data_IF_401992793597
#
_entry.id   IF_401992793597
#
_cell.length_a   1.000
_cell.length_b   1.000
_cell.length_c   1.000
_cell.angle_alpha   90.00
_cell.angle_beta   90.00
_cell.angle_gamma   90.00
#
_symmetry.space_group_name_H-M   'P 1'
#
loop_
_entity.id
_entity.type
_entity.pdbx_description
1 polymer ?
#
# COMPACT_ATOMS: atom_id res chain seq x y z
N UNK A 1 12.90 9.50 -2.07
CA UNK A 1 13.36 8.16 -2.05
C UNK A 1 12.10 8.09 -1.20
N UNK A 2 11.50 7.92 0.24
CA UNK A 2 10.57 7.34 0.95
C UNK A 2 9.76 7.57 0.43
N UNK A 3 8.71 9.29 0.21
CA UNK A 3 7.80 8.75 -0.34
C UNK A 3 7.17 7.68 -1.71
N UNK A 4 8.27 7.71 -1.94
CA UNK A 4 7.79 6.82 -3.54
C UNK A 4 8.04 5.52 -2.94
N UNK A 5 8.79 4.99 -2.10
CA UNK A 5 8.66 3.87 -1.56
C UNK A 5 7.43 3.10 -0.95
N UNK A 6 6.77 4.27 0.12
CA UNK A 6 5.73 4.29 0.44
C UNK A 6 4.45 4.08 -0.35
N UNK A 7 4.43 4.60 -1.23
CA UNK A 7 3.47 4.23 -2.46
C UNK A 7 3.62 3.31 -3.19
N UNK A 8 4.67 2.81 -3.63
CA UNK A 8 5.03 1.66 -4.25
C UNK A 8 4.40 0.23 -3.92
N UNK A 9 5.26 0.14 -2.36
CA UNK A 9 5.08 -0.57 -1.51
C UNK A 9 3.61 -1.08 -1.50
N UNK A 10 2.65 0.15 -1.01
CA UNK A 10 1.35 -0.23 -0.97
C UNK A 10 0.63 -0.78 -1.70
N UNK A 11 1.13 0.06 -3.44
CA UNK A 11 0.13 -0.15 -4.63
C UNK A 11 0.16 -2.03 -4.42
N UNK A 12 2.06 -2.37 -4.54
CA UNK A 12 2.72 -3.74 -4.73
C UNK A 12 1.77 -4.68 -3.64
N UNK A 13 1.49 -4.48 -2.59
CA UNK A 13 0.97 -5.37 -1.60
C UNK A 13 -0.97 -5.37 -1.88
N UNK A 14 -1.12 -4.20 -1.79
CA UNK A 14 -2.44 -4.41 -2.59
C UNK A 14 -2.38 -5.44 -4.06
N UNK A 15 -1.81 -5.33 -4.88
CA UNK A 15 -2.01 -5.71 -5.90
C UNK A 15 -1.87 -7.55 -5.77
N UNK A 16 -1.34 -8.11 -4.82
CA UNK A 16 -1.65 -9.09 -4.09
C UNK A 16 -3.07 -9.40 -3.99
N UNK A 17 -3.54 -8.71 -3.26
CA UNK A 17 -5.01 -9.05 -3.07
C UNK A 17 -5.83 -8.85 -4.43
N UNK A 18 -5.51 -7.77 -5.22
CA UNK A 18 -6.27 -8.08 -6.67
C UNK A 18 -6.17 -8.83 -7.59
N UNK A 19 -5.41 -9.63 -7.63
CA UNK A 19 -5.50 -10.38 -8.45
C UNK A 19 -5.84 -12.28 -8.00
N UNK A 20 -6.11 -11.73 -6.44
CA UNK A 20 -6.53 -12.96 -5.60
C UNK A 20 -8.09 -13.21 -5.63
N UNK A 21 -8.99 -11.76 -6.32
CA UNK A 21 -10.38 -12.18 -6.29
C UNK A 21 -11.03 -13.26 -7.27
N UNK A 22 -11.54 -14.08 -6.25
CA UNK A 22 -11.95 -15.24 -6.84
C UNK A 22 -13.42 -14.79 -7.58
N UNK A 23 -13.79 -15.27 -8.70
CA UNK A 23 -14.72 -15.31 -9.41
C UNK A 23 -15.80 -16.65 -9.76
N UNK A 24 -15.25 -16.83 -11.03
CA UNK A 24 -15.99 -18.18 -11.21
C UNK A 24 -15.64 -19.72 -11.31
N UNK A 25 -14.05 -19.73 -10.84
CA UNK A 25 -13.84 -21.09 -11.36
C UNK A 25 -12.99 -20.84 -9.75
N UNK A 26 -12.83 -20.55 -8.77
CA UNK A 26 -12.14 -19.71 -7.34
C UNK A 26 -12.81 -19.73 -6.30
N UNK A 27 -12.94 -20.27 -5.21
CA UNK A 27 -13.90 -20.00 -3.99
C UNK A 27 -13.65 -18.08 -3.82
N UNK A 28 -14.05 -17.73 -3.12
CA UNK A 28 -14.57 -16.18 -2.37
C UNK A 28 -12.93 -16.18 -1.84
N UNK A 29 -12.74 -15.04 -2.06
CA UNK A 29 -10.94 -14.45 -1.52
C UNK A 29 -10.98 -14.41 -0.37
N UNK A 30 -12.09 -14.19 0.55
CA UNK A 30 -12.13 -13.77 1.88
C UNK A 30 -12.01 -15.27 2.59
N UNK A 31 -11.75 -16.23 1.76
CA UNK A 31 -12.05 -17.83 2.54
C UNK A 31 -10.35 -18.16 2.55
N UNK A 32 -9.90 -17.50 1.89
CA UNK A 32 -8.35 -17.57 1.92
C UNK A 32 -7.84 -17.21 3.37
N UNK A 33 -7.52 -17.28 4.38
CA UNK A 33 -7.21 -16.74 5.52
C UNK A 33 -5.82 -16.35 5.80
N UNK A 34 -4.63 -17.44 4.95
CA UNK A 34 -3.36 -16.85 4.99
C UNK A 34 -3.24 -15.81 4.14
N UNK A 35 -3.58 -15.57 2.77
CA UNK A 35 -3.75 -14.34 2.55
C UNK A 35 -4.26 -12.83 2.81
N UNK A 36 -5.33 -13.01 3.63
CA UNK A 36 -5.94 -11.91 4.70
C UNK A 36 -4.89 -11.56 5.79
N UNK A 37 -4.60 -12.41 6.57
CA UNK A 37 -3.65 -12.55 7.10
C UNK A 37 -2.45 -11.71 6.89
N UNK A 38 -1.62 -12.22 5.87
CA UNK A 38 -0.46 -11.60 5.26
C UNK A 38 -0.37 -10.42 4.81
N UNK A 39 -1.86 -9.94 4.17
CA UNK A 39 -1.96 -8.44 4.00
C UNK A 39 -2.02 -8.03 4.51
N UNK A 40 -2.65 -8.20 5.32
CA UNK A 40 -3.38 -7.46 6.89
C UNK A 40 -2.74 -6.81 7.63
N UNK A 41 -1.49 -7.66 7.72
CA UNK A 41 -0.23 -7.84 8.40
C UNK A 41 0.78 -6.85 7.71
N UNK A 42 1.24 -6.93 6.67
CA UNK A 42 1.90 -5.74 5.44
C UNK A 42 1.29 -4.76 5.16
N UNK A 43 0.13 -4.36 5.38
CA UNK A 43 -0.29 -2.90 5.39
C UNK A 43 -0.53 -2.36 6.84
N UNK A 44 -0.57 -2.78 7.87
CA UNK A 44 -0.42 -2.43 8.86
C UNK A 44 0.92 -2.46 9.70
N UNK A 45 1.76 -3.05 8.81
CA UNK A 45 3.64 -3.00 8.67
C UNK A 45 3.63 -1.34 8.21
N UNK A 46 3.56 -1.09 6.88
CA UNK A 46 3.75 -0.34 6.22
C UNK A 46 2.95 0.71 7.07
N UNK A 47 1.55 1.01 7.27
CA UNK A 47 1.20 2.01 7.90
C UNK A 47 1.69 2.62 9.53
N UNK A 48 2.44 1.67 10.00
CA UNK A 48 3.41 1.57 10.90
C UNK A 48 4.25 2.54 10.73
N UNK A 49 5.20 2.11 9.92
CA UNK A 49 6.25 2.81 9.35
C UNK A 49 6.06 4.00 9.01
N UNK A 50 5.09 4.38 8.14
CA UNK A 50 4.77 5.73 8.03
C UNK A 50 4.53 6.92 8.63
N UNK A 51 3.64 6.64 9.46
CA UNK A 51 3.15 7.36 11.00
C UNK A 51 3.37 7.47 11.84
N UNK A 52 4.36 6.07 12.16
CA UNK A 52 5.57 6.74 13.62
C UNK A 52 6.44 7.26 13.72
N UNK A 53 6.96 7.65 14.27
CA UNK A 53 7.98 8.53 14.57
C UNK A 53 9.69 7.64 14.53
N UNK A 54 10.52 8.31 13.75
CA UNK A 54 12.03 7.21 13.69
C UNK A 54 12.12 6.93 14.77
N UNK A 55 12.32 5.47 14.23
CA UNK A 55 12.12 4.60 15.38
C UNK A 55 13.31 3.10 14.40
N UNK A 56 13.49 2.21 16.05
CA UNK A 56 15.09 1.31 14.93
C UNK A 56 14.58 0.45 13.72
N UNK A 57 13.41 0.44 13.08
CA UNK A 57 12.82 -0.47 12.58
C UNK A 57 12.82 0.43 10.97
N UNK A 58 12.10 1.49 11.23
CA UNK A 58 12.31 2.88 10.50
C UNK A 58 13.07 3.06 9.57
N UNK A 59 14.77 3.33 10.65
CA UNK A 59 15.56 3.34 10.31
C UNK A 59 16.68 2.18 9.71
N UNK A 60 16.62 1.25 10.39
CA UNK A 60 16.94 -0.23 9.47
C UNK A 60 16.39 -0.54 7.92
N UNK A 61 14.96 0.18 7.16
CA UNK A 61 14.75 0.78 6.50
C UNK A 61 15.17 1.62 5.74
N UNK A 62 15.91 2.27 6.31
CA UNK A 62 15.62 4.25 5.96
C UNK A 62 14.60 4.60 5.43
N UNK A 63 13.47 4.25 6.12
CA UNK A 63 12.27 4.82 6.08
C UNK A 63 11.67 5.72 7.29
N UNK A 64 11.45 6.98 7.21
CA UNK A 64 10.98 8.40 7.14
C UNK A 64 12.23 7.87 9.25
N UNK A 65 13.42 8.31 8.78
CA UNK A 65 14.47 8.54 9.37
C UNK A 65 15.89 9.22 8.87
N UNK A 66 17.17 9.65 9.59
CA UNK A 66 18.08 10.46 9.64
C UNK A 66 18.79 10.14 9.93
N UNK A 67 20.44 10.85 9.62
CA UNK A 67 21.42 11.04 10.64
C UNK A 67 20.71 11.26 12.27
N UNK A 68 21.67 10.48 12.99
CA UNK A 68 21.34 10.85 14.50
C UNK A 68 21.34 12.64 14.97
N UNK A 69 22.21 13.32 14.56
CA UNK A 69 22.51 14.86 14.63
C UNK A 69 21.39 15.76 14.25
N UNK A 70 21.11 15.00 12.66
CA UNK A 70 19.37 15.71 12.37
C UNK A 70 18.15 15.44 12.83
N UNK A 71 18.19 14.67 13.49
CA UNK A 71 16.91 14.03 13.86
C UNK A 71 16.52 14.99 15.12
N UNK A 72 18.25 15.06 16.02
CA UNK A 72 18.05 15.56 17.61
C UNK A 72 17.83 17.39 16.90
N UNK A 73 18.38 17.41 15.93
CA UNK A 73 17.60 18.90 15.50
C UNK A 73 16.18 19.39 15.28
N UNK A 74 15.78 18.15 14.97
CA UNK A 74 14.27 18.48 14.03
C UNK A 74 13.27 17.96 15.54
N UNK A 75 14.03 17.82 16.60
CA UNK A 75 13.23 17.60 17.90
C UNK A 75 12.99 15.99 18.19
N UNK A 76 13.22 15.03 18.01
CA UNK A 76 13.57 13.87 17.97
C UNK A 76 14.22 13.82 19.18
N UNK A 77 14.11 12.40 19.96
CA UNK A 77 15.14 12.12 21.10
C UNK A 77 16.06 11.82 20.38
N UNK A 78 17.60 12.04 21.08
CA UNK A 78 18.88 11.13 20.27
C UNK A 78 18.55 9.65 20.18
N UNK A 79 18.94 9.51 19.39
CA UNK A 79 18.81 7.74 18.91
C UNK A 79 19.91 7.32 19.94
N UNK A 80 19.44 6.28 21.01
CA UNK A 80 20.84 5.00 21.42
C UNK A 80 20.98 4.02 20.53
N UNK A 81 20.75 4.03 19.40
CA UNK A 81 21.49 2.69 18.44
C UNK A 81 22.27 3.86 17.26
N UNK A 82 23.07 2.84 16.87
CA UNK A 82 24.01 3.50 15.33
C UNK A 82 23.05 3.67 14.59
N UNK A 83 23.10 5.18 13.97
CA UNK A 83 22.34 5.03 12.63
C UNK A 83 23.48 5.33 11.90
N UNK A 84 23.61 4.98 10.38
CA UNK A 84 24.54 5.31 9.42
C UNK A 84 24.37 6.66 8.98
N UNK A 85 25.17 7.61 8.77
CA UNK A 85 25.10 8.88 7.84
C UNK A 85 24.36 8.66 6.63
N UNK A 86 23.33 9.78 6.66
CA UNK A 86 22.61 9.56 4.86
C UNK A 86 23.41 10.34 4.32
N UNK A 87 23.45 9.50 2.77
CA UNK A 87 24.02 10.19 1.70
C UNK A 87 23.37 11.27 1.03
N UNK A 88 22.75 12.14 1.77
CA UNK A 88 21.93 13.58 0.82
C UNK A 88 22.51 14.44 1.77
N UNK A 89 21.96 16.01 1.36
CA UNK A 89 22.30 17.11 1.74
C UNK A 89 21.31 17.41 3.16
N UNK A 90 20.44 17.07 3.10
CA UNK A 90 19.13 17.73 3.94
C UNK A 90 19.87 16.49 5.35
N UNK A 91 20.32 15.28 5.13
CA UNK A 91 20.76 14.32 6.20
C UNK A 91 19.40 13.50 6.89
N UNK A 92 18.07 13.66 6.30
CA UNK A 92 17.39 12.99 6.60
C UNK A 92 16.39 12.63 5.68
N UNK A 93 15.51 12.07 5.74
CA UNK A 93 13.90 11.82 4.92
C UNK A 93 12.71 11.73 5.28
N UNK A 94 12.48 12.04 6.85
CA UNK A 94 12.05 11.93 7.76
C UNK A 94 10.41 13.35 7.30
N UNK A 95 9.62 12.74 7.40
CA UNK A 95 7.85 13.04 6.60
C UNK A 95 7.36 14.47 7.59
N UNK A 96 7.37 15.54 7.66
CA UNK A 96 6.46 16.01 8.68
C UNK A 96 4.78 15.12 9.08
N UNK A 97 4.81 15.31 10.62
CA UNK A 97 3.91 14.72 11.14
C UNK A 97 2.44 15.19 10.84
N UNK A 98 2.51 16.62 10.26
CA UNK A 98 0.64 17.25 10.05
C UNK A 98 0.59 15.90 8.60
N UNK A 99 1.93 16.05 7.64
CA UNK A 99 1.66 15.67 6.42
C UNK A 99 1.53 14.20 6.23
N UNK A 100 1.86 13.11 7.36
CA UNK A 100 2.16 11.77 7.42
C UNK A 100 0.76 10.79 7.16
N UNK A 101 -0.55 11.92 7.81
CA UNK A 101 -1.68 11.40 7.76
C UNK A 101 -2.41 11.44 6.14
N UNK A 102 -2.39 12.30 5.88
CA UNK A 102 -3.09 13.10 4.22
C UNK A 102 -1.87 11.90 3.29
N UNK A 103 -0.92 11.30 3.87
CA UNK A 103 -0.22 10.97 2.85
C UNK A 103 -0.67 9.33 2.90
N UNK A 104 -0.59 8.58 4.21
CA UNK A 104 -1.49 7.45 4.47
C UNK A 104 -2.76 7.43 3.96
N UNK A 105 -3.56 8.39 3.86
CA UNK A 105 -4.96 8.78 3.50
C UNK A 105 -4.78 8.51 1.80
N UNK A 106 -4.33 9.02 1.54
CA UNK A 106 -4.04 8.78 -0.09
C UNK A 106 -3.42 7.23 -0.60
N UNK A 107 -2.56 6.75 -0.04
CA UNK A 107 -2.25 5.47 -0.14
C UNK A 107 -3.52 4.48 0.31
N UNK A 108 -3.74 4.51 1.26
CA UNK A 108 -5.57 3.45 1.66
C UNK A 108 -6.37 3.78 0.83
N UNK A 109 -6.64 5.24 0.61
CA UNK A 109 -7.44 5.91 -0.57
C UNK A 109 -7.56 5.05 -2.20
N UNK A 110 -5.65 4.96 -2.27
CA UNK A 110 -5.37 4.51 -3.85
C UNK A 110 -6.31 2.89 -4.05
N UNK A 111 -5.54 2.26 -2.63
CA UNK A 111 -6.02 1.05 -2.71
C UNK A 111 -7.37 0.61 -2.48
N UNK A 112 -8.18 1.54 -1.89
CA UNK A 112 -9.63 1.25 -1.68
C UNK A 112 -10.30 1.14 -2.66
N UNK A 113 -9.73 2.07 -3.88
CA UNK A 113 -10.68 3.07 -5.24
C UNK A 113 -10.08 1.08 -6.23
N UNK A 114 -8.80 0.66 -6.20
CA UNK A 114 -8.83 -0.33 -7.27
C UNK A 114 -9.21 -1.28 -6.37
N UNK A 115 -9.58 -1.77 -5.30
CA UNK A 115 -10.38 -3.00 -4.61
C UNK A 115 -12.08 -2.50 -5.24
N UNK A 116 -12.62 -1.45 -4.84
CA UNK A 116 -13.84 -1.30 -5.54
C UNK A 116 -14.09 -1.14 -7.12
N UNK A 117 -13.16 -0.50 -7.65
CA UNK A 117 -12.68 -0.79 -9.64
C UNK A 117 -12.63 -2.61 -9.40
N UNK A 118 -12.05 -3.51 -8.99
CA UNK A 118 -11.89 -4.93 -9.55
C UNK A 118 -13.24 -5.11 -9.08
N UNK A 119 -13.72 -4.93 -8.11
CA UNK A 119 -15.14 -5.42 -7.66
C UNK A 119 -16.42 -5.09 -8.58
N UNK A 120 -16.63 -3.74 -8.47
CA UNK A 120 -17.39 -3.58 -9.20
C UNK A 120 -17.70 -3.58 -11.02
N UNK A 121 -16.36 -3.29 -11.53
CA UNK A 121 -16.09 -2.96 -12.70
C UNK A 121 -15.87 -4.05 -13.31
N UNK A 122 -14.58 -4.82 -13.22
CA UNK A 122 -13.84 -5.91 -13.72
C UNK A 122 -14.79 -7.11 -13.38
N UNK A 123 -15.41 -7.60 -12.23
CA UNK A 123 -15.98 -8.73 -11.61
C UNK A 123 -17.63 -8.34 -11.77
N UNK A 124 -18.08 -7.30 -11.37
CA UNK A 124 -19.43 -6.74 -10.78
C UNK A 124 -20.30 -6.85 -11.90
N UNK A 125 -20.95 -6.06 -11.77
CA UNK A 125 -22.36 -5.41 -12.12
C UNK A 125 -22.01 -4.82 -13.66
N UNK A 126 -21.03 -3.88 -13.74
CA UNK A 126 -20.45 -3.00 -14.64
C UNK A 126 -20.33 -3.88 -16.05
N UNK A 127 -19.58 -5.34 -15.88
CA UNK A 127 -19.21 -6.31 -16.48
C UNK A 127 -20.24 -6.77 -17.17
N UNK A 128 -21.34 -7.32 -16.18
CA UNK A 128 -22.81 -7.76 -16.53
C UNK A 128 -23.70 -7.24 -17.51
N UNK A 129 -23.81 -5.82 -17.11
CA UNK A 129 -24.33 -5.09 -17.81
C UNK A 129 -23.74 -5.38 -19.21
N UNK A 130 -22.31 -4.57 -19.65
CA UNK A 130 -21.55 -4.65 -20.70
C UNK A 130 -21.81 -5.80 -21.62
N UNK A 131 -21.71 -7.33 -20.58
CA UNK A 131 -21.86 -8.43 -21.72
C UNK A 131 -23.29 -8.77 -22.22
N UNK A 132 -24.41 -8.12 -21.41
CA UNK A 132 -25.80 -7.83 -21.95
C UNK A 132 -26.21 -7.35 -23.13
N UNK A 133 -25.46 -5.90 -22.92
CA UNK A 133 -25.66 -5.01 -23.85
C UNK A 133 -24.67 -5.33 -25.09
N UNK A 134 -23.74 -5.64 -24.87
CA UNK A 134 -22.80 -6.19 -26.38
C UNK A 134 -21.84 -7.88 -26.04
N UNK A 135 -22.70 -8.33 -26.11
CA UNK A 135 -22.71 -10.05 -26.43
C UNK A 135 -21.43 -9.98 -27.33
N UNK A 136 -20.33 -11.50 -27.13
CA UNK A 136 -19.24 -11.45 -27.88
C UNK A 136 -19.77 -12.32 -29.53
N UNK A 137 -19.25 -11.86 -30.64
CA UNK A 137 -20.19 -12.71 -31.79
C UNK A 137 -19.51 -14.02 -31.44
N UNK A 138 -19.17 -14.84 -31.05
CA UNK A 138 -18.86 -16.67 -30.77
C UNK A 138 -20.44 -16.67 -29.35
N UNK A 139 -21.17 -15.86 -28.89
CA UNK A 139 -21.78 -16.22 -28.30
C UNK A 139 -23.32 -16.06 -29.02
N UNK A 140 -23.10 -15.26 -30.07
CA UNK A 140 -24.35 -14.91 -31.04
C UNK A 140 -25.04 -15.88 -31.55
N UNK A 141 -24.07 -16.76 -32.14
CA UNK A 141 -24.28 -18.50 -32.40
C UNK A 141 -25.26 -19.05 -31.52
N UNK A 142 -26.26 -18.93 -32.19
CA UNK A 142 -27.35 -19.88 -31.04
C UNK A 142 -27.84 -20.68 -32.89
N UNK A 143 -27.11 -22.15 -32.36
CA UNK A 143 -27.88 -23.73 -33.43
C UNK A 143 -29.30 -23.44 -32.99
#
# INVERSE_FOLDING_TARGET
ASIISFISTFQFINNGLLFNYGHLHRAAWYRNYMLLIVWAFLVIFMSYMLLADPNRIGCAFRLNCGTPSVLESLGYPKPTWYIEPYNNILGHNVIPKASRYKFWGYCIGNMLATNLWQVLVVNGPVRSFLRKKRPLRRLKVKL
#
